data_IF_051509431543
#
_entry.id   IF_051509431543
#
_cell.length_a   1.000
_cell.length_b   1.000
_cell.length_c   1.000
_cell.angle_alpha   90.00
_cell.angle_beta   90.00
_cell.angle_gamma   90.00
#
_symmetry.space_group_name_H-M   'P 1'
#
loop_
_entity.id
_entity.type
_entity.pdbx_description
1 polymer ?
#
# COMPACT_ATOMS: atom_id res chain seq x y z
N UNK A 1 -28.71 -12.51 27.25
CA UNK A 1 -29.23 -11.23 26.54
C UNK A 1 -28.04 -10.17 26.42
N UNK A 2 -27.04 -10.67 26.03
CA UNK A 2 -25.84 -9.75 26.50
C UNK A 2 -24.55 -9.84 25.40
N UNK A 3 -25.35 -10.29 23.99
CA UNK A 3 -24.64 -10.26 23.16
C UNK A 3 -24.36 -9.47 21.99
N UNK A 4 -25.21 -7.89 22.18
CA UNK A 4 -24.77 -6.70 21.39
C UNK A 4 -23.80 -6.50 21.27
N UNK A 5 -22.94 -6.66 20.36
CA UNK A 5 -21.36 -5.88 20.37
C UNK A 5 -21.60 -4.16 20.88
N UNK A 6 -20.78 -3.80 21.64
CA UNK A 6 -20.75 -2.59 22.41
C UNK A 6 -21.15 -1.80 21.04
N UNK A 7 -21.53 -0.85 20.64
CA UNK A 7 -21.88 -0.24 19.09
C UNK A 7 -20.68 0.94 19.33
N UNK A 8 -20.55 1.36 20.63
CA UNK A 8 -19.56 2.05 20.48
C UNK A 8 -17.96 1.98 20.02
N UNK A 9 -17.86 0.68 20.19
CA UNK A 9 -16.57 0.34 20.05
C UNK A 9 -16.82 -0.18 18.60
N UNK A 10 -17.55 -0.23 17.72
CA UNK A 10 -17.50 -0.56 16.63
C UNK A 10 -17.47 0.40 15.86
N UNK A 11 -18.23 1.95 16.00
CA UNK A 11 -18.26 3.07 15.56
C UNK A 11 -16.69 3.71 15.55
N UNK A 12 -15.60 3.90 16.38
CA UNK A 12 -14.76 4.25 16.77
C UNK A 12 -13.53 3.54 15.85
N UNK A 13 -13.61 2.25 15.57
CA UNK A 13 -12.62 1.97 14.52
C UNK A 13 -13.52 2.04 12.60
N UNK A 14 -14.67 2.01 12.76
CA UNK A 14 -14.95 2.58 11.45
C UNK A 14 -14.69 4.55 11.26
N UNK A 15 -14.79 4.98 12.01
CA UNK A 15 -13.87 6.15 12.12
C UNK A 15 -12.75 5.96 11.81
N UNK A 16 -12.13 5.44 12.47
CA UNK A 16 -10.66 5.60 11.73
C UNK A 16 -10.30 5.27 10.60
N UNK A 17 -10.93 4.12 9.94
CA UNK A 17 -11.07 3.65 8.48
C UNK A 17 -11.18 4.85 7.58
N UNK A 18 -12.65 5.09 7.47
CA UNK A 18 -13.07 6.44 7.26
C UNK A 18 -12.21 7.70 7.61
N UNK A 19 -11.57 7.70 8.15
CA UNK A 19 -10.79 9.48 8.95
C UNK A 19 -9.39 9.06 7.57
N UNK A 20 -9.07 7.54 7.64
CA UNK A 20 -7.17 7.18 6.82
C UNK A 20 -7.94 7.57 5.16
N UNK A 21 -8.94 6.87 4.93
CA UNK A 21 -9.60 7.43 3.37
C UNK A 21 -9.76 9.07 3.16
N UNK A 22 -10.27 9.36 4.22
CA UNK A 22 -11.02 10.86 4.02
C UNK A 22 -9.47 12.01 3.94
N UNK A 23 -8.36 11.31 5.20
CA UNK A 23 -7.31 12.15 5.10
C UNK A 23 -6.44 12.07 3.84
N UNK A 24 -6.23 10.49 3.11
CA UNK A 24 -5.60 10.48 1.73
C UNK A 24 -6.13 11.16 0.57
N UNK A 25 -7.66 11.19 0.79
CA UNK A 25 -7.95 11.68 -0.02
C UNK A 25 -7.47 13.56 -0.42
N UNK A 26 -8.05 14.07 0.61
CA UNK A 26 -7.58 15.35 1.30
C UNK A 26 -5.98 15.84 1.29
N UNK A 27 -5.05 14.88 1.49
CA UNK A 27 -3.76 15.14 0.80
C UNK A 27 -3.50 15.54 -0.47
N UNK A 28 -4.12 14.32 -1.24
CA UNK A 28 -4.23 14.17 -2.85
C UNK A 28 -4.79 15.28 -3.68
N UNK A 29 -6.26 15.79 -2.78
CA UNK A 29 -6.18 17.05 -3.39
C UNK A 29 -5.24 18.73 -3.11
N UNK A 30 -4.69 18.63 -2.05
CA UNK A 30 -4.17 19.32 -1.76
C UNK A 30 -2.64 19.41 -2.31
N UNK A 31 -1.77 17.88 -2.50
CA UNK A 31 -0.58 17.94 -3.33
C UNK A 31 -1.19 18.10 -4.72
N UNK A 32 -1.96 17.29 -5.20
CA UNK A 32 -2.04 17.49 -6.70
C UNK A 32 -1.75 16.23 -6.64
N UNK A 33 -2.47 15.49 -8.07
CA UNK A 33 -2.18 14.17 -8.62
C UNK A 33 -0.53 14.04 -9.81
N UNK A 34 -0.29 15.23 -10.07
CA UNK A 34 1.16 15.06 -10.45
C UNK A 34 2.60 14.76 -9.14
N UNK A 35 1.89 15.63 -7.93
CA UNK A 35 3.19 15.08 -7.26
C UNK A 35 2.82 13.90 -6.85
N UNK A 36 2.11 13.25 -6.18
CA UNK A 36 1.81 12.09 -5.69
C UNK A 36 1.91 11.10 -6.40
N UNK A 37 1.49 11.14 -8.29
CA UNK A 37 2.76 10.13 -9.08
C UNK A 37 4.32 10.31 -8.79
N UNK A 38 4.61 11.27 -9.25
CA UNK A 38 6.60 11.49 -8.99
C UNK A 38 6.54 10.79 -7.52
N UNK A 39 5.95 11.08 -6.51
CA UNK A 39 5.99 10.46 -5.36
C UNK A 39 6.20 8.86 -5.07
N UNK A 40 5.12 8.07 -5.68
CA UNK A 40 5.08 6.99 -5.99
C UNK A 40 6.38 6.56 -6.69
N UNK A 41 6.61 6.96 -7.99
CA UNK A 41 7.22 6.91 -8.73
C UNK A 41 8.53 7.18 -8.38
N UNK A 42 8.92 7.85 -7.55
CA UNK A 42 10.25 7.72 -6.67
C UNK A 42 10.80 6.64 -5.90
N UNK A 43 9.63 6.07 -4.86
CA UNK A 43 9.35 5.28 -4.31
C UNK A 43 9.85 3.73 -5.33
N UNK A 44 9.22 3.53 -6.25
CA UNK A 44 8.97 2.57 -7.27
C UNK A 44 10.52 2.14 -7.90
N UNK A 45 10.95 3.48 -8.57
CA UNK A 45 12.61 3.72 -8.98
C UNK A 45 13.73 3.22 -8.22
N UNK A 46 13.59 4.18 -6.69
CA UNK A 46 14.25 3.61 -5.58
C UNK A 46 14.29 1.98 -5.40
N UNK A 47 13.41 1.46 -4.87
CA UNK A 47 13.24 0.54 -4.40
C UNK A 47 14.19 -0.33 -5.86
N UNK A 48 13.56 -0.55 -7.03
CA UNK A 48 14.44 -0.70 -7.95
C UNK A 48 15.36 -0.77 -8.35
N UNK A 49 16.42 0.39 -8.13
CA UNK A 49 17.64 0.92 -8.21
C UNK A 49 18.56 -0.11 -6.84
N UNK A 50 18.01 0.00 -5.75
CA UNK A 50 18.24 -0.62 -4.65
C UNK A 50 17.98 -2.20 -4.86
N UNK A 51 17.16 -2.60 -5.75
CA UNK A 51 18.16 -4.08 -5.93
C UNK A 51 18.63 -4.25 -7.13
N UNK A 52 18.76 -3.28 -8.04
CA UNK A 52 19.61 -3.69 -9.11
C UNK A 52 21.36 -3.34 -8.68
N UNK A 53 21.63 -2.73 -7.81
CA UNK A 53 22.80 -2.20 -7.41
C UNK A 53 23.23 -2.56 -5.92
N UNK A 54 22.45 -3.55 -5.09
CA UNK A 54 22.71 -3.69 -3.81
C UNK A 54 23.67 -5.02 -3.60
N UNK A 55 23.80 -5.70 -4.65
CA UNK A 55 24.76 -6.22 -4.28
C UNK A 55 26.43 -5.60 -4.45
N UNK A 56 26.36 -4.63 -5.58
CA UNK A 56 27.40 -3.95 -5.86
C UNK A 56 28.20 -3.33 -4.95
N UNK A 57 27.45 -2.47 -4.04
CA UNK A 57 27.34 -2.29 -2.81
C UNK A 57 27.73 -3.07 -1.64
N UNK A 58 27.20 -3.75 -1.83
CA UNK A 58 27.41 -4.88 -0.51
C UNK A 58 29.24 -5.29 -0.57
N UNK A 59 29.39 -5.93 -1.47
CA UNK A 59 30.48 -6.33 -2.00
C UNK A 59 31.95 -5.38 -1.32
N UNK A 60 31.64 -3.74 -1.46
CA UNK A 60 32.59 -2.81 -1.17
C UNK A 60 32.67 -2.67 0.31
N UNK A 61 31.33 -2.85 0.91
CA UNK A 61 30.48 -2.81 2.45
C UNK A 61 31.14 -4.33 3.62
N UNK A 62 31.12 -5.27 2.27
CA UNK A 62 31.23 -6.55 3.57
C UNK A 62 32.75 -6.40 3.72
N UNK A 63 34.11 -6.01 3.24
CA UNK A 63 35.62 -5.94 4.25
C UNK A 63 35.20 -5.58 5.47
N UNK A 64 34.54 -4.17 5.34
CA UNK A 64 34.25 -3.80 6.61
C UNK A 64 32.82 -4.22 7.71
N UNK A 65 32.33 -4.76 7.58
CA UNK A 65 31.38 -5.39 8.06
C UNK A 65 31.23 -6.72 8.71
N UNK A 66 32.01 -6.98 7.76
CA UNK A 66 32.79 -9.03 8.38
C UNK A 66 31.56 -9.88 8.47
N UNK A 67 29.82 -9.24 7.63
CA UNK A 67 28.40 -10.21 7.53
C UNK A 67 28.16 -9.82 6.25
N UNK A 68 28.19 -11.02 5.25
CA UNK A 68 27.96 -10.98 3.69
C UNK A 68 26.22 -10.14 3.86
N UNK A 69 25.37 -10.66 4.90
CA UNK A 69 23.68 -10.46 5.32
C UNK A 69 24.34 -8.61 5.38
N UNK A 70 24.68 -8.38 6.27
CA UNK A 70 24.81 -7.00 7.37
C UNK A 70 24.48 -5.87 5.99
N UNK A 71 25.92 -6.48 5.05
CA UNK A 71 26.32 -5.65 4.10
C UNK A 71 25.61 -5.11 2.90
N UNK A 72 24.48 -6.68 2.88
CA UNK A 72 23.51 -6.72 1.57
C UNK A 72 22.28 -5.36 1.93
N UNK A 73 21.96 -5.88 3.48
CA UNK A 73 21.11 -5.08 4.19
C UNK A 73 20.99 -3.50 4.35
N UNK A 74 22.72 -2.86 4.54
CA UNK A 74 22.75 -2.05 4.72
C UNK A 74 23.05 -1.25 3.16
N UNK A 75 23.75 -1.67 2.16
CA UNK A 75 23.29 -1.10 0.87
C UNK A 75 22.26 -1.32 0.45
N UNK A 76 21.26 -1.87 0.44
CA UNK A 76 19.86 -2.13 -0.15
C UNK A 76 19.39 -0.65 0.51
N UNK A 77 19.43 -0.38 1.30
CA UNK A 77 19.05 0.71 2.38
C UNK A 77 19.25 2.09 2.01
N UNK A 78 20.87 2.27 1.83
CA UNK A 78 21.59 3.37 1.56
C UNK A 78 21.22 3.88 0.36
N UNK A 79 21.15 2.84 -0.80
CA UNK A 79 20.99 3.15 -2.16
C UNK A 79 19.61 3.68 -2.30
N UNK A 80 18.12 2.72 -1.94
CA UNK A 80 17.40 3.08 -1.30
C UNK A 80 16.99 4.25 -0.84
N UNK A 81 17.37 4.97 -0.04
CA UNK A 81 17.39 6.23 0.67
C UNK A 81 17.85 7.52 -0.19
N UNK A 82 19.21 7.10 -0.52
CA UNK A 82 20.18 8.19 -1.49
C UNK A 82 19.19 8.62 -2.57
N UNK A 83 19.09 7.50 -3.39
CA UNK A 83 17.87 7.65 -4.53
C UNK A 83 16.78 8.16 -4.46
N UNK A 84 15.81 7.61 -3.08
CA UNK A 84 14.47 8.21 -2.76
C UNK A 84 14.64 10.04 -2.68
N UNK A 85 15.34 10.04 -1.56
CA UNK A 85 15.58 11.91 -1.88
C UNK A 85 16.65 12.33 -2.46
N UNK A 86 17.25 11.75 -3.61
CA UNK A 86 17.35 12.42 -4.83
C UNK A 86 16.29 12.73 -6.01
N UNK A 87 15.38 11.87 -6.38
CA UNK A 87 14.23 11.68 -6.86
C UNK A 87 13.58 12.64 -6.41
N UNK A 88 12.72 12.63 -4.93
CA UNK A 88 12.09 13.81 -4.29
C UNK A 88 12.07 14.96 -4.35
N UNK A 89 13.76 15.55 -4.26
CA UNK A 89 14.26 16.65 -4.52
C UNK A 89 14.12 17.24 -5.99
N UNK A 90 14.85 16.27 -7.01
CA UNK A 90 14.59 16.98 -8.52
C UNK A 90 13.08 16.91 -8.96
N UNK A 91 12.01 16.38 -8.66
CA UNK A 91 10.68 16.10 -8.61
C UNK A 91 10.02 17.45 -7.95
N UNK A 92 10.43 18.08 -6.80
CA UNK A 92 9.97 19.29 -6.25
C UNK A 92 10.16 20.05 -7.25
N UNK A 93 11.87 20.35 -7.57
CA UNK A 93 12.09 21.22 -8.59
C UNK A 93 11.35 21.50 -9.67
N UNK A 94 10.98 20.14 -10.21
CA UNK A 94 10.72 20.20 -11.68
C UNK A 94 8.75 20.50 -11.67
N UNK A 95 8.30 20.48 -10.32
CA UNK A 95 6.87 20.78 -10.51
C UNK A 95 6.96 22.02 -10.13
N UNK A 96 8.05 22.55 -9.62
CA UNK A 96 7.54 24.00 -9.14
C UNK A 96 8.22 24.86 -11.01
N UNK A 97 8.54 24.68 -11.81
CA UNK A 97 8.62 24.50 -12.94
C UNK A 97 7.60 24.78 -14.22
N UNK A 98 6.15 23.73 -13.48
CA UNK A 98 5.17 23.09 -14.41
C UNK A 98 4.21 24.11 -13.74
N UNK A 99 4.27 24.48 -12.74
CA UNK A 99 3.21 25.33 -12.01
C UNK A 99 2.62 26.62 -12.90
N UNK A 100 2.86 26.89 -14.11
CA UNK A 100 2.75 28.29 -14.38
C UNK A 100 1.36 28.15 -15.28
N UNK A 101 1.20 26.56 -15.50
CA UNK A 101 0.63 26.48 -16.96
C UNK A 101 -0.98 26.09 -16.28
N UNK A 102 -1.61 26.91 -15.64
CA UNK A 102 -3.19 26.81 -15.47
C UNK A 102 -3.87 25.71 -14.88
N UNK A 103 -3.15 24.72 -14.87
CA UNK A 103 -4.26 23.49 -14.82
C UNK A 103 -4.00 22.54 -13.33
N UNK A 104 -3.82 23.92 -12.40
CA UNK A 104 -4.31 23.53 -10.57
C UNK A 104 -5.33 22.84 -10.61
N UNK A 105 -6.80 22.88 -11.02
CA UNK A 105 -7.80 22.55 -10.19
C UNK A 105 -8.18 21.46 -10.77
N UNK A 106 -7.74 20.80 -12.13
CA UNK A 106 -7.68 19.35 -12.53
C UNK A 106 -6.76 18.38 -12.01
N UNK A 107 -5.58 18.96 -11.86
CA UNK A 107 -4.69 18.38 -11.16
C UNK A 107 -4.80 18.18 -9.59
N UNK A 108 -5.25 19.18 -8.76
CA UNK A 108 -5.74 18.89 -7.83
C UNK A 108 -7.15 17.63 -7.33
N UNK A 109 -8.46 18.04 -8.68
CA UNK A 109 -9.18 16.77 -8.18
C UNK A 109 -8.80 15.41 -8.82
N UNK A 110 -8.25 15.23 -9.63
CA UNK A 110 -7.40 13.85 -10.11
C UNK A 110 -6.69 13.79 -8.97
N UNK A 111 -5.62 14.51 -8.35
CA UNK A 111 -4.74 14.12 -6.57
C UNK A 111 -5.56 13.88 -5.69
N UNK A 112 -7.54 14.01 -5.25
CA UNK A 112 -8.30 13.48 -5.17
C UNK A 112 -8.48 12.49 -5.01
N UNK A 113 -8.85 12.12 -6.37
CA UNK A 113 -9.44 10.50 -6.75
C UNK A 113 -8.33 9.58 -6.50
N UNK A 114 -6.82 10.03 -7.35
CA UNK A 114 -6.02 8.87 -6.63
C UNK A 114 -5.60 8.89 -4.94
N UNK A 115 -5.62 9.91 -4.28
CA UNK A 115 -5.39 10.02 -2.93
C UNK A 115 -6.70 9.47 -2.10
N UNK A 116 -7.64 8.57 -2.82
CA UNK A 116 -8.92 8.04 -2.64
C UNK A 116 -8.17 6.68 -2.72
N UNK A 117 -8.10 6.22 -4.03
CA UNK A 117 -7.79 4.92 -4.07
C UNK A 117 -6.53 4.56 -3.65
N UNK A 118 -5.47 5.57 -3.19
CA UNK A 118 -4.34 5.06 -2.24
C UNK A 118 -4.97 4.88 -0.64
N UNK A 119 -5.90 5.93 -0.18
CA UNK A 119 -6.60 5.29 1.09
C UNK A 119 -6.80 3.97 1.21
N UNK A 120 -8.11 3.33 0.11
CA UNK A 120 -8.28 1.80 -0.10
C UNK A 120 -7.45 0.89 -0.40
N UNK A 121 -6.34 1.11 -1.22
CA UNK A 121 -5.41 0.32 -1.10
C UNK A 121 -4.68 0.20 -0.08
N UNK A 122 -4.16 1.42 1.26
CA UNK A 122 -3.93 0.98 2.40
C UNK A 122 -4.74 0.47 3.02
N UNK A 123 -5.98 0.60 3.54
CA UNK A 123 -6.54 0.00 4.14
C UNK A 123 -7.00 -1.98 3.88
N UNK A 124 -6.76 -1.85 2.81
CA UNK A 124 -6.85 -3.46 2.23
C UNK A 124 -5.36 -3.62 2.64
N UNK A 125 -4.17 -3.51 2.36
CA UNK A 125 -3.17 -3.65 3.02
C UNK A 125 -3.50 -4.26 4.21
N UNK A 126 -3.74 -3.17 5.12
CA UNK A 126 -3.83 -3.54 6.43
C UNK A 126 -4.67 -4.45 6.71
N UNK A 127 -5.66 -4.58 6.49
CA UNK A 127 -6.71 -5.60 6.13
C UNK A 127 -5.92 -7.04 6.33
N UNK A 128 -5.49 -6.90 5.14
CA UNK A 128 -5.06 -8.15 4.47
C UNK A 128 -3.78 -8.61 5.64
N UNK A 129 -3.12 -7.98 6.08
CA UNK A 129 -1.90 -8.05 7.35
C UNK A 129 -2.54 -8.54 8.43
N UNK A 130 -3.83 -7.68 8.51
CA UNK A 130 -4.09 -8.27 9.56
C UNK A 130 -4.96 -9.24 9.93
N UNK A 131 -5.28 -10.11 8.73
CA UNK A 131 -5.82 -11.33 8.84
C UNK A 131 -5.38 -12.25 8.95
N UNK A 132 -3.34 -12.23 8.98
CA UNK A 132 -2.33 -13.55 9.85
C UNK A 132 -2.44 -13.38 11.09
N UNK A 133 -3.02 -12.45 11.53
CA UNK A 133 -3.53 -12.11 12.98
C UNK A 133 -4.68 -12.72 13.81
N UNK A 134 -5.04 -13.17 14.88
CA UNK A 134 -6.02 -13.47 15.57
C UNK A 134 -7.19 -11.96 15.02
N UNK A 135 -7.04 -11.00 14.72
CA UNK A 135 -8.07 -10.13 14.24
C UNK A 135 -9.27 -10.10 13.99
N UNK A 136 -9.36 -11.26 12.52
CA UNK A 136 -10.98 -11.62 12.09
C UNK A 136 -11.73 -12.93 12.64
N UNK A 137 -10.92 -13.22 13.97
CA UNK A 137 -11.92 -14.26 15.21
C UNK A 137 -12.70 -12.99 15.99
N UNK A 138 -12.47 -11.70 16.13
CA UNK A 138 -12.49 -11.12 17.18
C UNK A 138 -14.04 -10.08 16.51
N UNK A 139 -15.21 -10.10 17.09
CA UNK A 139 -16.32 -9.70 17.32
C UNK A 139 -15.97 -7.92 16.53
N UNK A 140 -15.44 -7.52 16.29
CA UNK A 140 -15.26 -6.02 16.32
C UNK A 140 -14.99 -6.07 14.20
N UNK A 141 -14.14 -7.16 14.31
CA UNK A 141 -13.74 -7.49 13.08
C UNK A 141 -14.91 -7.90 12.13
N UNK A 142 -15.77 -8.99 12.42
CA UNK A 142 -17.25 -9.27 11.99
C UNK A 142 -18.19 -8.13 12.09
N UNK A 143 -18.34 -7.61 13.37
CA UNK A 143 -19.04 -5.58 13.46
C UNK A 143 -19.03 -4.89 12.56
N UNK A 144 -17.75 -4.78 11.80
CA UNK A 144 -17.30 -3.70 11.27
C UNK A 144 -18.28 -3.56 9.64
N UNK A 145 -19.43 -2.38 9.61
CA UNK A 145 -19.76 -1.83 8.13
C UNK A 145 -18.94 -1.74 7.35
N UNK A 146 -17.77 -1.68 7.10
CA UNK A 146 -16.80 -1.15 6.30
C UNK A 146 -15.75 -2.32 5.68
N UNK A 147 -15.43 -2.88 6.69
CA UNK A 147 -14.88 -4.11 6.01
C UNK A 147 -15.39 -5.13 5.03
N UNK A 148 -16.79 -5.14 4.99
CA UNK A 148 -17.40 -6.09 4.10
C UNK A 148 -17.00 -5.61 2.47
N UNK A 149 -17.23 -4.08 2.18
CA UNK A 149 -16.39 -3.45 0.79
C UNK A 149 -15.42 -4.06 0.41
N UNK A 150 -14.37 -4.65 1.53
CA UNK A 150 -12.94 -4.55 1.24
C UNK A 150 -12.98 -6.21 0.74
N UNK A 151 -13.61 -7.00 1.25
CA UNK A 151 -13.74 -8.43 0.84
C UNK A 151 -13.28 -8.77 -0.30
N UNK A 152 -14.08 -8.18 -1.56
CA UNK A 152 -13.67 -7.85 -2.74
C UNK A 152 -11.91 -7.56 -3.13
N UNK A 153 -11.24 -6.70 -2.91
CA UNK A 153 -9.93 -6.82 -3.44
C UNK A 153 -9.05 -7.48 -2.12
N UNK A 154 -9.42 -7.40 -0.87
CA UNK A 154 -9.16 -8.46 0.02
C UNK A 154 -8.55 -10.02 -1.02
N UNK A 155 -9.62 -10.78 -1.39
CA UNK A 155 -10.03 -11.87 -2.16
C UNK A 155 -9.06 -11.75 -3.23
N UNK A 156 -8.92 -11.02 -4.11
CA UNK A 156 -8.03 -10.53 -5.23
C UNK A 156 -6.23 -10.45 -4.83
N UNK A 157 -6.25 -9.90 -3.92
CA UNK A 157 -4.94 -10.08 -3.37
C UNK A 157 -4.50 -11.00 -2.73
N UNK A 158 -5.24 -11.83 -2.46
CA UNK A 158 -4.93 -13.23 -1.52
C UNK A 158 -4.86 -14.09 -2.96
N UNK A 159 -5.85 -14.33 -3.86
CA UNK A 159 -5.31 -15.23 -4.80
C UNK A 159 -4.16 -14.79 -5.59
N UNK A 160 -3.95 -13.19 -5.71
CA UNK A 160 -2.32 -13.21 -6.44
C UNK A 160 -1.53 -13.61 -5.40
N UNK A 161 -1.18 -13.31 -4.42
CA UNK A 161 -0.45 -14.06 -3.27
C UNK A 161 -0.25 -15.65 -3.21
N UNK A 162 -1.41 -16.41 -3.09
CA UNK A 162 -1.42 -17.73 -3.32
C UNK A 162 -0.77 -18.36 -4.27
N UNK A 163 -1.31 -17.84 -5.44
CA UNK A 163 -0.86 -18.55 -6.89
C UNK A 163 0.46 -18.08 -7.34
N UNK A 164 1.24 -17.06 -6.77
CA UNK A 164 2.97 -17.00 -6.54
C UNK A 164 3.15 -18.01 -5.71
N UNK A 165 3.12 -17.94 -4.68
CA UNK A 165 3.33 -19.14 -3.63
C UNK A 165 2.91 -20.52 -4.08
N UNK A 166 2.06 -20.60 -5.38
CA UNK A 166 1.84 -22.40 -5.37
C UNK A 166 1.14 -22.70 -4.41
N UNK A 167 0.52 -22.13 -3.38
CA UNK A 167 -0.35 -22.41 -2.44
C UNK A 167 -2.02 -22.61 -2.48
N UNK A 168 -2.71 -22.53 -3.95
CA UNK A 168 -4.06 -22.95 -4.95
C UNK A 168 -3.75 -24.15 -4.88
N UNK A 169 -4.88 -25.01 -4.24
CA UNK A 169 -5.15 -26.10 -4.64
C UNK A 169 -5.95 -26.36 -5.74
N UNK A 170 -5.61 -27.01 -6.55
CA UNK A 170 -6.14 -27.00 -8.02
C UNK A 170 -8.10 -27.23 -8.43
N UNK A 171 -8.52 -26.97 -7.41
CA UNK A 171 -10.22 -26.97 -7.21
C UNK A 171 -10.72 -25.67 -6.36
N UNK A 172 -10.82 -24.72 -6.95
CA UNK A 172 -11.66 -23.80 -6.58
C UNK A 172 -13.05 -24.59 -5.66
N UNK A 173 -13.31 -24.57 -3.93
CA UNK A 173 -14.47 -25.22 -3.98
C UNK A 173 -15.55 -24.36 -4.35
N UNK A 174 -16.48 -24.50 -5.19
CA UNK A 174 -17.29 -23.81 -5.56
C UNK A 174 -18.02 -23.51 -6.72
N UNK A 175 -17.29 -24.25 -8.11
CA UNK A 175 -17.88 -24.13 -9.03
C UNK A 175 -17.74 -24.97 -10.12
N UNK A 176 -17.94 -26.42 -9.34
CA UNK A 176 -18.18 -27.55 -10.16
C UNK A 176 -19.33 -28.16 -9.59
N UNK A 177 -20.69 -27.51 -9.31
CA UNK A 177 -22.10 -27.97 -9.32
C UNK A 177 -23.32 -27.27 -9.90
N UNK A 178 -23.04 -26.85 -10.78
CA UNK A 178 -24.30 -26.50 -11.98
C UNK A 178 -24.02 -26.59 -13.27
N UNK A 179 -23.38 -27.54 -14.21
CA UNK A 179 -23.34 -28.43 -15.64
C UNK A 179 -23.77 -29.97 -15.56
N UNK A 180 -25.04 -29.99 -15.31
CA UNK A 180 -25.38 -31.77 -15.45
C UNK A 180 -26.34 -31.85 -15.08
N UNK A 181 -27.73 -31.74 -15.53
CA UNK A 181 -28.65 -32.45 -15.97
C UNK A 181 -29.89 -30.98 -16.62
#
# INVERSE_FOLDING_TARGET
>A
MSDLPDLDQVAWRDIVLLLTILLSMGLGLVRGLLREVLSVGSWIVSAWLAYLYGDNLASVLTPWLESDKLSLLISIVVIFLVTLVGLSLTGGLTLKLFRVSGLTGLDRTLGGVFGLIRGIVIITIFLFVGGFTPAPQQAWFRASSIVPFFQTPLYLLELGVRQKLGLLPRTLPGVDSKQGK
#
